data_IF_282082179069
#
_entry.id   IF_282082179069
#
_cell.length_a   1.000
_cell.length_b   1.000
_cell.length_c   1.000
_cell.angle_alpha   90.00
_cell.angle_beta   90.00
_cell.angle_gamma   90.00
#
_symmetry.space_group_name_H-M   'P 1'
#
loop_
_entity.id
_entity.type
_entity.pdbx_description
1 polymer ?
#
# COMPACT_ATOMS: atom_id res chain seq x y z
N UNK A 1 -2.22 -20.09 -3.57
CA UNK A 1 -2.82 -20.70 -2.30
C UNK A 1 -3.02 -19.52 -1.10
N UNK A 2 -4.22 -19.25 -0.78
CA UNK A 2 -4.93 -18.06 0.04
C UNK A 2 -4.29 -18.82 1.76
N UNK A 3 -3.76 -16.96 2.23
CA UNK A 3 -2.98 -17.61 3.60
C UNK A 3 -4.50 -17.84 4.49
N UNK A 4 -4.32 -18.40 5.58
CA UNK A 4 -5.57 -18.79 6.38
C UNK A 4 -5.43 -19.53 7.90
N UNK A 5 -3.92 -19.29 7.91
CA UNK A 5 -4.09 -19.63 9.50
C UNK A 5 -3.33 -18.85 9.49
N UNK A 6 -3.44 -18.47 11.33
CA UNK A 6 -2.78 -17.81 12.01
C UNK A 6 -1.28 -17.69 12.21
N UNK A 7 -0.54 -16.58 11.54
CA UNK A 7 1.00 -16.85 11.45
C UNK A 7 1.68 -17.14 9.64
N UNK A 8 0.94 -17.26 9.22
CA UNK A 8 1.19 -17.60 7.50
C UNK A 8 1.02 -16.29 7.47
N UNK A 9 1.86 -16.05 6.07
CA UNK A 9 2.73 -15.11 5.49
C UNK A 9 1.71 -15.22 4.13
N UNK A 10 1.08 -13.59 3.88
CA UNK A 10 0.72 -13.65 2.64
C UNK A 10 1.87 -13.71 1.15
N UNK A 11 1.02 -13.88 0.11
CA UNK A 11 2.19 -13.35 -0.88
C UNK A 11 2.72 -12.07 -1.15
N UNK A 12 1.72 -11.05 -0.84
CA UNK A 12 2.45 -9.77 -0.58
C UNK A 12 2.41 -9.19 -2.30
N UNK A 13 3.37 -8.10 -2.28
CA UNK A 13 3.47 -7.55 -4.00
C UNK A 13 5.28 -6.72 -3.85
N UNK A 14 5.86 -6.44 -4.92
CA UNK A 14 6.55 -5.63 -4.90
C UNK A 14 6.20 -4.45 -6.17
N UNK A 15 6.55 -3.14 -6.32
CA UNK A 15 6.22 -2.26 -7.44
C UNK A 15 7.25 -1.09 -7.39
N UNK A 16 7.61 -1.29 -8.75
CA UNK A 16 8.57 0.48 -8.45
C UNK A 16 7.61 1.57 -9.37
N UNK A 17 7.21 2.15 -8.66
CA UNK A 17 6.72 3.42 -9.38
C UNK A 17 7.76 4.15 -10.19
N UNK A 18 7.31 4.19 -11.65
CA UNK A 18 7.65 5.43 -12.73
C UNK A 18 7.57 6.97 -12.09
N UNK A 19 8.51 7.53 -12.24
CA UNK A 19 8.50 9.04 -12.05
C UNK A 19 7.59 9.74 -12.78
N UNK A 20 6.62 9.37 -13.26
CA UNK A 20 5.43 10.07 -14.13
C UNK A 20 4.20 9.55 -12.99
N UNK A 21 4.23 8.28 -12.28
CA UNK A 21 2.80 7.95 -11.23
C UNK A 21 2.65 9.02 -10.89
N UNK A 22 2.77 9.47 -10.02
CA UNK A 22 2.01 11.00 -9.22
C UNK A 22 1.48 12.01 -9.95
N UNK A 23 1.91 12.35 -11.28
CA UNK A 23 1.27 12.21 -12.42
C UNK A 23 0.27 11.77 -13.17
N UNK A 24 -0.46 11.41 -13.02
CA UNK A 24 -0.84 9.63 -13.82
C UNK A 24 -1.82 9.75 -12.28
N UNK A 25 -1.27 9.54 -10.85
CA UNK A 25 -2.11 9.56 -9.89
C UNK A 25 -2.98 10.53 -9.95
N UNK A 26 -2.39 11.91 -9.46
CA UNK A 26 -3.29 13.24 -9.61
C UNK A 26 -4.27 13.43 -10.44
N UNK A 27 -3.82 12.82 -11.60
CA UNK A 27 -5.42 12.97 -12.96
C UNK A 27 -6.36 12.15 -12.32
N UNK A 28 -6.26 11.27 -11.89
CA UNK A 28 -7.42 9.82 -11.43
C UNK A 28 -7.25 10.64 -10.32
N UNK A 29 -7.25 11.01 -9.03
CA UNK A 29 -7.52 11.18 -7.84
C UNK A 29 -8.26 13.07 -7.99
N UNK A 30 -7.30 13.52 -8.61
CA UNK A 30 -7.64 15.20 -8.60
C UNK A 30 -6.67 15.91 -7.80
N UNK A 31 -5.92 15.42 -7.03
CA UNK A 31 -5.00 15.72 -5.96
C UNK A 31 -3.63 16.21 -6.88
N UNK A 32 -3.55 17.17 -7.05
CA UNK A 32 -2.73 18.15 -7.66
C UNK A 32 -1.44 18.60 -6.41
N UNK A 33 -1.38 18.60 -5.32
CA UNK A 33 -0.71 19.14 -4.98
C UNK A 33 0.72 19.03 -5.28
N UNK A 34 1.58 20.40 -5.34
CA UNK A 34 2.95 20.10 -6.17
C UNK A 34 3.83 19.52 -5.43
N UNK A 35 3.74 19.29 -4.59
CA UNK A 35 4.51 18.13 -3.78
C UNK A 35 4.70 16.62 -4.47
N UNK A 36 3.64 16.52 -5.06
CA UNK A 36 3.49 15.43 -5.76
C UNK A 36 4.15 15.38 -7.09
N UNK A 37 4.35 17.08 -7.98
CA UNK A 37 3.81 16.26 -9.44
C UNK A 37 5.54 17.81 -10.12
N UNK A 38 5.82 18.57 -9.05
CA UNK A 38 6.93 19.39 -9.49
C UNK A 38 8.03 19.16 -8.67
N UNK A 39 9.11 18.66 -8.85
CA UNK A 39 10.49 18.32 -8.54
C UNK A 39 10.91 19.74 -7.68
N UNK A 40 10.69 20.82 -8.50
CA UNK A 40 11.22 22.33 -7.82
C UNK A 40 11.06 22.67 -7.15
N UNK A 41 9.49 22.61 -6.98
CA UNK A 41 9.25 22.76 -5.85
C UNK A 41 9.19 21.81 -4.40
N UNK A 42 9.10 20.40 -4.66
CA UNK A 42 9.71 19.75 -3.57
C UNK A 42 10.63 19.77 -2.79
N UNK A 43 11.80 20.34 -3.69
CA UNK A 43 13.27 20.86 -3.46
C UNK A 43 13.07 22.27 -2.87
N UNK A 44 12.25 22.90 -3.26
CA UNK A 44 12.20 24.30 -2.32
C UNK A 44 11.73 24.16 -0.81
N UNK A 45 10.72 23.37 -0.82
CA UNK A 45 10.32 22.64 0.53
C UNK A 45 11.10 21.74 1.38
N UNK A 46 12.09 21.65 1.42
CA UNK A 46 13.03 20.30 1.70
C UNK A 46 12.85 19.07 1.34
N UNK A 47 12.19 18.76 0.15
CA UNK A 47 12.11 16.94 -0.06
C UNK A 47 12.87 17.06 -0.95
N UNK A 48 13.69 15.44 -1.31
CA UNK A 48 14.75 15.11 -2.03
C UNK A 48 14.53 14.72 -3.74
N UNK A 49 12.79 14.84 -3.62
CA UNK A 49 12.01 14.92 -4.80
C UNK A 49 10.66 15.10 -4.43
N UNK A 50 9.93 14.90 -5.60
CA UNK A 50 8.15 14.48 -5.50
C UNK A 50 8.21 13.68 -4.88
N UNK A 51 7.17 13.15 -3.85
CA UNK A 51 6.44 11.99 -3.08
C UNK A 51 5.35 11.87 -3.88
N UNK A 52 4.93 10.20 -3.34
CA UNK A 52 4.22 9.57 -4.44
C UNK A 52 2.62 10.08 -3.12
N UNK A 53 1.36 9.75 -3.45
CA UNK A 53 0.70 10.32 -2.96
C UNK A 53 0.12 9.19 -1.99
N UNK A 54 0.03 9.49 -0.68
CA UNK A 54 -0.43 7.89 0.53
C UNK A 54 -1.26 7.31 0.05
N UNK A 55 -2.34 7.73 -0.58
CA UNK A 55 -3.33 7.02 -0.71
C UNK A 55 -2.86 6.01 -1.54
N UNK A 56 -2.06 6.11 -2.67
CA UNK A 56 -1.75 5.37 -3.78
C UNK A 56 -1.12 4.01 -3.13
N UNK A 57 -0.01 4.05 -2.23
CA UNK A 57 0.32 3.34 -1.17
C UNK A 57 -0.52 2.18 -0.42
N UNK A 58 -1.62 3.13 -0.04
CA UNK A 58 -2.68 2.38 0.65
C UNK A 58 -3.72 1.35 -0.67
N UNK A 59 -3.94 1.88 -1.60
CA UNK A 59 -4.40 1.16 -2.26
C UNK A 59 -3.13 -0.32 -2.98
N UNK A 60 -2.07 -0.21 -3.05
CA UNK A 60 -1.00 -1.18 -3.14
C UNK A 60 -1.67 -2.35 -1.98
N UNK A 61 -1.84 -1.93 -0.55
CA UNK A 61 -1.67 -2.58 0.57
C UNK A 61 -3.48 -3.33 0.23
N UNK A 62 -4.14 -2.45 -0.19
CA UNK A 62 -5.36 -3.17 -0.45
C UNK A 62 -5.36 -4.28 -1.41
N UNK A 63 -4.44 -3.85 -2.55
CA UNK A 63 -4.70 -4.79 -3.65
C UNK A 63 -3.92 -6.41 -2.83
N UNK A 64 -2.93 -6.18 -2.67
CA UNK A 64 -2.31 -7.18 -1.73
C UNK A 64 -3.05 -8.19 -0.98
N UNK A 65 -3.93 -7.44 0.00
CA UNK A 65 -4.47 -8.30 0.65
C UNK A 65 -6.00 -8.85 0.03
N UNK A 66 -6.97 -8.09 -1.21
CA UNK A 66 -7.31 -8.65 -2.16
C UNK A 66 -7.15 -10.06 -2.62
N UNK A 67 -5.86 -9.87 -3.35
CA UNK A 67 -5.01 -11.33 -3.98
C UNK A 67 -5.29 -12.12 -3.45
N UNK A 68 -4.97 -12.14 -1.48
CA UNK A 68 -5.22 -13.86 -1.21
C UNK A 68 -6.96 -14.16 -1.77
N UNK A 69 -7.66 -13.56 -1.69
CA UNK A 69 -9.08 -14.22 -2.23
C UNK A 69 -9.12 -14.18 -3.70
N UNK A 70 -8.45 -13.89 -4.84
CA UNK A 70 -8.34 -14.20 -5.93
C UNK A 70 -7.87 -12.99 -6.77
N UNK A 71 -8.07 -11.99 -5.86
CA UNK A 71 -7.95 -10.22 -6.80
C UNK A 71 -9.21 -9.75 -6.46
N UNK A 72 -10.70 -10.36 -5.53
CA UNK A 72 -12.16 -9.93 -5.87
C UNK A 72 -11.83 -8.88 -4.67
N UNK A 73 -11.91 -7.34 -5.02
CA UNK A 73 -11.95 -5.98 -3.95
C UNK A 73 -13.40 -6.87 -2.82
N UNK A 74 -14.19 -7.28 -3.72
CA UNK A 74 -15.62 -6.80 -3.02
C UNK A 74 -15.23 -8.58 -1.48
N UNK A 75 -13.83 -9.05 -1.63
CA UNK A 75 -13.20 -9.89 -0.46
C UNK A 75 -12.94 -8.77 0.67
N UNK A 76 -12.63 -7.57 0.09
CA UNK A 76 -11.84 -7.02 1.04
C UNK A 76 -13.27 -5.79 1.91
N UNK A 77 -13.44 -6.77 3.42
CA UNK A 77 -14.46 -5.76 3.79
C UNK A 77 -14.36 -4.85 5.24
N UNK A 78 -12.65 -4.63 5.18
CA UNK A 78 -12.19 -3.63 5.97
C UNK A 78 -10.83 -3.42 5.98
N UNK A 79 -10.75 -1.71 5.37
CA UNK A 79 -8.98 -1.62 5.50
C UNK A 79 -8.47 -0.47 7.22
N UNK A 80 -7.63 -0.50 7.52
CA UNK A 80 -7.15 0.10 8.40
C UNK A 80 -5.85 0.70 8.29
N UNK A 81 -5.13 1.87 8.29
CA UNK A 81 -3.70 1.59 8.02
C UNK A 81 -3.12 2.95 8.36
N UNK A 82 -1.99 3.20 9.10
CA UNK A 82 -1.18 4.52 9.80
C UNK A 82 -0.28 4.73 8.93
N UNK A 83 -0.10 6.03 7.84
CA UNK A 83 0.42 6.57 7.52
C UNK A 83 1.73 6.62 8.10
N UNK A 84 2.88 6.56 8.21
CA UNK A 84 4.57 6.79 8.77
C UNK A 84 5.12 7.16 8.29
N UNK A 85 5.42 7.31 6.70
CA UNK A 85 6.67 8.24 6.01
C UNK A 85 6.37 7.86 4.64
N UNK A 86 7.02 9.38 4.02
CA UNK A 86 7.00 9.58 2.59
C UNK A 86 7.65 8.63 1.78
N UNK A 87 6.81 8.45 0.58
CA UNK A 87 7.43 7.18 -0.21
C UNK A 87 7.90 7.79 -1.66
N UNK A 88 8.65 7.52 -2.71
CA UNK A 88 9.33 8.43 -3.33
C UNK A 88 9.16 7.18 -5.10
N UNK A 89 8.79 8.01 -6.05
CA UNK A 89 9.20 7.48 -7.12
C UNK A 89 10.21 6.70 -7.72
N UNK A 90 10.35 6.27 -8.35
CA UNK A 90 11.71 4.79 -8.84
C UNK A 90 12.07 4.45 -8.14
N UNK A 91 11.76 4.33 -6.45
CA UNK A 91 12.00 3.50 -5.08
C UNK A 91 10.93 1.56 -5.47
N UNK A 92 11.59 0.66 -5.23
CA UNK A 92 10.91 -0.27 -5.19
C UNK A 92 9.63 -0.08 -3.99
N UNK A 93 8.25 -0.33 -3.87
CA UNK A 93 7.72 -0.36 -2.47
C UNK A 93 7.72 -1.90 -2.09
N UNK A 94 7.72 -2.80 -1.04
CA UNK A 94 7.13 -3.86 -0.98
C UNK A 94 6.14 -3.82 0.27
N UNK A 95 5.26 -4.60 -0.10
CA UNK A 95 3.97 -5.01 0.76
C UNK A 95 3.79 -6.46 1.22
N UNK A 96 4.29 -6.27 2.35
CA UNK A 96 3.92 -7.86 3.37
C UNK A 96 3.33 -7.99 3.84
N UNK A 97 2.81 -9.00 4.45
CA UNK A 97 1.75 -8.89 5.94
C UNK A 97 1.57 -10.45 6.59
N UNK A 98 0.82 -10.80 7.28
CA UNK A 98 0.85 -12.05 7.62
C UNK A 98 -0.90 -12.47 8.37
N UNK A 99 -1.19 -13.58 8.57
CA UNK A 99 -2.38 -13.78 9.32
C UNK A 99 -2.15 -13.56 10.79
N UNK A 100 -3.22 -12.33 11.24
CA UNK A 100 -3.44 -12.35 12.61
C UNK A 100 -4.23 -12.69 13.23
N UNK A 101 -5.31 -13.31 12.66
CA UNK A 101 -6.56 -13.80 13.15
C UNK A 101 -7.31 -14.38 11.92
N UNK A 102 -8.04 -16.07 12.36
CA UNK A 102 -8.80 -16.59 11.25
C UNK A 102 -10.14 -17.11 11.94
N UNK A 103 -10.99 -16.17 11.46
CA UNK A 103 -12.32 -17.69 11.75
C UNK A 103 -13.33 -17.77 10.75
N UNK A 104 -13.39 -19.30 10.34
CA UNK A 104 -14.26 -19.79 9.08
C UNK A 104 -13.36 -19.43 7.58
N UNK A 105 -14.20 -18.51 7.25
CA UNK A 105 -13.85 -17.78 6.31
C UNK A 105 -12.94 -15.98 5.97
N UNK A 106 -13.56 -16.20 7.26
CA UNK A 106 -12.59 -14.55 7.86
C UNK A 106 -11.47 -14.74 7.76
N UNK A 107 -10.72 -13.79 7.51
CA UNK A 107 -8.67 -13.79 7.75
C UNK A 107 -9.24 -12.32 8.07
N UNK A 108 -8.11 -11.74 9.18
CA UNK A 108 -7.53 -10.42 9.36
C UNK A 108 -6.06 -10.72 8.97
N UNK A 109 -5.65 -9.83 8.54
CA UNK A 109 -3.93 -9.36 8.12
C UNK A 109 -3.47 -8.40 8.93
N UNK A 110 -2.37 -8.17 9.30
CA UNK A 110 -1.20 -7.40 9.40
C UNK A 110 -0.74 -7.30 8.34
N UNK A 111 -0.37 -5.37 7.98
CA UNK A 111 0.38 -5.67 6.78
C UNK A 111 1.20 -4.66 7.03
N UNK A 112 2.41 -4.52 6.27
CA UNK A 112 3.38 -3.05 5.97
C UNK A 112 3.58 -2.65 4.90
N UNK A 113 3.61 -1.83 4.49
CA UNK A 113 4.43 -1.33 3.13
C UNK A 113 5.96 -0.53 3.22
N UNK A 114 6.87 -1.23 2.56
CA UNK A 114 7.95 -0.45 3.03
C UNK A 114 8.78 -0.24 1.56
N UNK A 115 9.83 0.82 1.67
CA UNK A 115 11.18 0.92 0.69
C UNK A 115 12.30 1.01 1.12
N UNK A 116 12.84 -0.47 1.40
CA UNK A 116 14.19 -0.62 1.95
C UNK A 116 13.77 -0.19 3.42
N UNK A 117 14.18 0.34 4.65
CA UNK A 117 14.15 0.43 5.32
C UNK A 117 13.13 1.63 5.98
N UNK A 118 13.05 2.16 4.75
CA UNK A 118 11.79 3.48 5.43
C UNK A 118 10.11 3.01 5.19
N UNK A 119 9.81 2.45 6.54
CA UNK A 119 8.53 2.74 6.77
C UNK A 119 7.39 3.20 6.04
N UNK A 120 6.94 3.05 5.20
CA UNK A 120 5.22 4.22 4.95
C UNK A 120 3.94 3.81 5.16
N UNK A 121 4.06 2.30 5.54
CA UNK A 121 2.69 2.29 6.02
C UNK A 121 2.71 1.19 6.84
N UNK A 122 2.69 1.17 8.06
CA UNK A 122 2.32 -0.03 9.01
C UNK A 122 1.30 0.16 9.89
N UNK A 123 0.91 -1.02 11.10
CA UNK A 123 0.25 -1.48 11.53
C UNK A 123 -1.23 -1.14 11.02
N UNK A 124 -1.45 -1.78 9.37
CA UNK A 124 -2.04 -1.47 8.37
C UNK A 124 -3.17 -3.37 8.41
N UNK A 125 -4.31 -2.83 9.12
CA UNK A 125 -5.25 -4.40 9.21
C UNK A 125 -6.33 -4.93 8.04
N UNK A 126 -6.67 -5.76 7.39
CA UNK A 126 -7.40 -6.12 6.48
C UNK A 126 -7.77 -7.18 7.03
N UNK A 127 -9.77 -7.13 6.93
CA UNK A 127 -10.53 -8.43 7.07
C UNK A 127 -10.95 -8.21 5.56
N UNK A 128 -10.89 -9.42 5.53
CA UNK A 128 -10.91 -10.61 4.05
C UNK A 128 -11.76 -11.46 4.23
N UNK A 129 -12.64 -11.76 2.81
CA UNK A 129 -13.42 -12.85 3.29
C UNK A 129 -13.09 -13.80 2.30
N UNK A 130 -13.01 -14.98 2.60
CA UNK A 130 -13.02 -15.85 1.65
C UNK A 130 -14.21 -16.53 0.60
N UNK A 131 -15.07 -16.13 1.17
CA UNK A 131 -16.64 -16.71 1.28
C UNK A 131 -17.72 -16.14 0.32
#
# INVERSE_FOLDING_TARGET
>A
VSASSKGEKIAGLKVTPDKFLPHRYAGASGDFNPIHIDNDFAKMVGLPSTILHGLYVMGLVAKAAAQEAGGDPRALKRLSVQFRGMSFPEQEIEVTGEVIEADGTDVTFDLIAAQGENLVIRNATADVSYG
#
